data_IF_640240655935
#
_entry.id   IF_640240655935
#
_cell.length_a   1.000
_cell.length_b   1.000
_cell.length_c   1.000
_cell.angle_alpha   90.00
_cell.angle_beta   90.00
_cell.angle_gamma   90.00
#
_symmetry.space_group_name_H-M   'P 1'
#
loop_
_entity.id
_entity.type
_entity.pdbx_description
1 polymer ?
#
# COMPACT_ATOMS: atom_id res chain seq x y z
N UNK A 1 2.26 -4.28 -15.47
CA UNK A 1 1.62 -3.86 -14.27
C UNK A 1 0.08 -4.72 -13.71
N UNK A 2 -0.07 -5.22 -12.83
CA UNK A 2 -1.32 -6.18 -12.88
C UNK A 2 -2.12 -5.48 -12.03
N UNK A 3 -3.44 -5.58 -12.97
CA UNK A 3 -4.51 -5.10 -12.20
C UNK A 3 -5.33 -5.38 -10.99
N UNK A 4 -4.58 -6.52 -10.78
CA UNK A 4 -4.83 -6.81 -9.16
C UNK A 4 -4.19 -6.17 -8.19
N UNK A 5 -2.89 -5.58 -8.77
CA UNK A 5 -1.86 -4.91 -7.64
C UNK A 5 -2.88 -3.26 -7.87
N UNK A 6 -3.42 -2.89 -8.29
CA UNK A 6 -3.86 -1.65 -8.55
C UNK A 6 -4.98 -1.65 -7.47
N UNK A 7 -5.68 -2.58 -7.73
CA UNK A 7 -6.80 -2.52 -7.20
C UNK A 7 -6.99 -2.95 -5.24
N UNK A 8 -5.74 -3.72 -5.32
CA UNK A 8 -5.49 -3.65 -3.66
C UNK A 8 -4.74 -2.53 -3.10
N UNK A 9 -4.18 -1.81 -4.25
CA UNK A 9 -3.35 -0.48 -3.44
C UNK A 9 -4.29 0.62 -3.49
N UNK A 10 -5.48 0.68 -3.90
CA UNK A 10 -6.97 1.33 -4.29
C UNK A 10 -7.76 1.00 -2.71
N UNK A 11 -7.87 -0.16 -2.61
CA UNK A 11 -8.40 -0.56 -1.58
C UNK A 11 -8.13 -0.30 -0.70
N UNK A 12 -6.84 -0.13 0.13
CA UNK A 12 -6.09 -0.41 0.86
C UNK A 12 -6.48 0.99 1.04
N UNK A 13 -5.94 1.68 0.15
CA UNK A 13 -6.09 3.18 0.62
C UNK A 13 -7.34 4.18 0.72
N UNK A 14 -8.27 2.94 -0.12
CA UNK A 14 -10.49 3.76 0.29
C UNK A 14 -10.63 3.37 1.72
N UNK A 15 -9.91 1.99 2.00
CA UNK A 15 -10.54 1.68 3.95
C UNK A 15 -9.46 2.49 4.46
N UNK A 16 -7.75 3.53 4.36
CA UNK A 16 -7.38 4.19 5.06
C UNK A 16 -7.95 5.20 5.26
N UNK A 17 -8.59 5.68 4.11
CA UNK A 17 -9.14 6.60 4.26
C UNK A 17 -10.49 7.33 4.95
N UNK A 18 -11.41 6.13 4.91
CA UNK A 18 -12.75 6.33 5.40
C UNK A 18 -12.57 6.18 6.91
N UNK A 19 -12.12 5.39 7.20
CA UNK A 19 -11.13 4.90 8.59
C UNK A 19 -10.68 5.98 8.89
N UNK A 20 -9.78 6.69 8.83
CA UNK A 20 -9.42 7.76 9.35
C UNK A 20 -10.12 9.26 9.60
N UNK A 21 -11.09 9.55 8.31
CA UNK A 21 -12.16 10.85 8.42
C UNK A 21 -12.99 9.97 9.57
N UNK A 22 -13.34 8.91 9.79
CA UNK A 22 -14.01 8.65 10.92
C UNK A 22 -13.34 9.19 12.29
N UNK A 23 -11.82 8.58 12.73
CA UNK A 23 -11.30 8.83 13.73
C UNK A 23 -11.23 10.55 13.72
N UNK A 24 -10.91 10.96 12.34
CA UNK A 24 -10.67 12.53 12.75
C UNK A 24 -12.04 13.48 13.09
N UNK A 25 -13.05 13.07 12.58
CA UNK A 25 -14.78 13.57 12.99
C UNK A 25 -14.47 13.31 14.72
N UNK A 26 -14.66 12.12 14.95
CA UNK A 26 -14.31 11.42 16.41
C UNK A 26 -13.37 12.72 17.83
N UNK A 27 -12.66 13.23 17.52
CA UNK A 27 -11.12 14.01 17.86
C UNK A 27 -10.02 13.09 17.97
N UNK A 28 -9.99 12.52 17.20
CA UNK A 28 -8.97 11.59 17.17
C UNK A 28 -7.74 11.99 15.59
N UNK A 29 -7.49 12.99 15.74
CA UNK A 29 -6.77 13.33 14.95
C UNK A 29 -5.46 12.45 15.00
N UNK A 30 -4.48 12.46 16.45
CA UNK A 30 -3.37 11.71 15.60
C UNK A 30 -3.73 10.19 15.85
N UNK A 31 -4.55 9.54 16.14
CA UNK A 31 -4.94 7.98 16.01
C UNK A 31 -5.40 7.79 14.21
N UNK A 32 -5.90 8.70 13.34
CA UNK A 32 -6.19 9.29 12.19
C UNK A 32 -4.68 9.07 12.20
N UNK A 33 -4.10 10.15 11.98
CA UNK A 33 -2.48 10.19 11.49
C UNK A 33 -1.68 8.83 11.26
N UNK A 34 -1.82 8.30 12.22
CA UNK A 34 -1.15 7.11 12.62
C UNK A 34 -1.85 5.69 11.63
N UNK A 35 -2.82 5.86 11.36
CA UNK A 35 -3.65 4.85 10.44
C UNK A 35 -2.87 5.30 9.44
N UNK A 36 -3.27 6.62 8.53
CA UNK A 36 -2.71 6.64 7.12
C UNK A 36 -0.95 6.30 7.21
N UNK A 37 -0.26 6.65 8.07
CA UNK A 37 0.93 6.41 7.85
C UNK A 37 1.28 5.21 7.90
N UNK A 38 0.37 4.43 8.83
CA UNK A 38 0.54 2.61 8.57
C UNK A 38 -0.05 1.97 7.43
N UNK A 39 -1.15 2.62 6.72
CA UNK A 39 -1.44 2.33 5.13
C UNK A 39 -0.47 2.63 4.11
N UNK A 40 0.39 3.56 4.46
CA UNK A 40 1.20 4.20 3.33
C UNK A 40 2.81 3.11 3.24
N UNK A 41 2.64 2.71 4.93
CA UNK A 41 3.62 1.54 5.12
C UNK A 41 3.12 0.27 4.14
N UNK A 42 1.83 -0.15 4.69
CA UNK A 42 1.35 -1.84 3.92
C UNK A 42 1.74 -1.40 2.82
N UNK A 43 1.01 -0.47 1.82
CA UNK A 43 1.25 -0.32 -0.05
C UNK A 43 2.73 -0.10 0.34
N UNK A 44 3.49 0.34 0.65
CA UNK A 44 5.20 0.20 0.55
C UNK A 44 5.68 -1.29 0.41
N UNK A 45 5.18 -2.15 1.63
CA UNK A 45 5.45 -3.52 1.25
C UNK A 45 4.78 -4.38 0.39
N UNK A 46 3.71 -3.73 -0.41
CA UNK A 46 3.13 -4.82 -1.24
C UNK A 46 3.89 -4.01 -2.48
N UNK A 47 4.34 -2.95 -3.09
CA UNK A 47 5.09 -2.32 -3.98
C UNK A 47 6.63 -3.32 -3.74
N UNK A 48 7.20 -3.36 -2.63
CA UNK A 48 8.16 -3.83 -2.90
C UNK A 48 8.61 -5.39 -2.98
N UNK A 49 7.48 -5.95 -2.54
CA UNK A 49 7.28 -7.40 -3.53
C UNK A 49 6.91 -7.43 -4.41
N UNK A 50 6.58 -6.89 -5.14
CA UNK A 50 6.54 -6.49 -6.56
C UNK A 50 7.82 -6.30 -7.45
N UNK A 51 8.35 -5.46 -6.55
CA UNK A 51 9.55 -5.18 -7.19
C UNK A 51 10.77 -6.29 -7.38
N UNK A 52 10.56 -7.03 -6.27
CA UNK A 52 11.32 -8.11 -6.22
C UNK A 52 10.95 -9.06 -7.14
N UNK A 53 9.78 -9.38 -7.22
CA UNK A 53 9.30 -9.88 -8.41
C UNK A 53 9.77 -9.73 -10.27
N UNK A 54 10.12 -8.45 -10.27
CA UNK A 54 10.48 -7.80 -11.68
C UNK A 54 12.20 -8.14 -11.48
N UNK A 55 12.72 -8.11 -10.60
CA UNK A 55 13.90 -8.39 -10.34
C UNK A 55 14.59 -9.77 -10.82
N UNK A 56 13.48 -10.72 -10.36
CA UNK A 56 13.73 -11.99 -10.56
C UNK A 56 13.66 -12.18 -11.98
N UNK A 57 12.47 -11.29 -13.20
CA UNK A 57 12.69 -11.68 -13.93
C UNK A 57 13.68 -10.83 -14.68
N UNK A 58 13.93 -9.86 -14.61
CA UNK A 58 15.23 -9.55 -14.66
C UNK A 58 16.40 -10.49 -15.30
N UNK A 59 16.51 -11.02 -13.87
CA UNK A 59 17.36 -12.00 -13.92
C UNK A 59 17.56 -13.04 -14.69
N UNK A 60 16.12 -13.49 -14.87
CA UNK A 60 15.51 -14.05 -15.60
C UNK A 60 16.31 -13.94 -17.39
N UNK A 61 15.75 -13.05 -17.82
CA UNK A 61 16.38 -12.69 -19.18
C UNK A 61 17.68 -12.24 -19.27
N UNK A 62 18.21 -11.93 -18.44
CA UNK A 62 19.76 -11.45 -18.73
C UNK A 62 21.05 -12.81 -18.18
N UNK A 63 19.77 -13.98 -17.47
CA UNK A 63 20.95 -15.12 -17.20
C UNK A 63 22.23 -15.23 -16.03
N UNK A 64 20.96 -14.22 -15.08
CA UNK A 64 22.18 -13.91 -14.05
C UNK A 64 21.59 -15.04 -12.71
#
# INVERSE_FOLDING_TARGET
>A
MELGLILKVAGVGFIVSVVAQILNKSGRDEQGMMLIISGIIVVFFILVGEMGDLFDQIKDVFEL
#
